data_IF_790601021316
#
_entry.id   IF_790601021316
#
_cell.length_a   1.000
_cell.length_b   1.000
_cell.length_c   1.000
_cell.angle_alpha   90.00
_cell.angle_beta   90.00
_cell.angle_gamma   90.00
#
_symmetry.space_group_name_H-M   'P 1'
#
loop_
_entity.id
_entity.type
_entity.pdbx_description
1 polymer ?
#
# COMPACT_ATOMS: atom_id res chain seq x y z
N UNK A 1 -37.29 16.60 1.71
CA UNK A 1 -37.27 16.23 -0.09
C UNK A 1 -35.45 16.18 -0.08
N UNK A 2 -35.01 15.41 -0.57
CA UNK A 2 -33.66 14.92 -0.79
C UNK A 2 -32.56 15.42 -1.06
N UNK A 3 -31.44 16.17 0.25
CA UNK A 3 -30.03 16.98 -0.34
C UNK A 3 -29.32 16.09 -1.09
N UNK A 4 -30.00 15.38 -1.61
CA UNK A 4 -28.70 14.26 -2.33
C UNK A 4 -28.05 14.77 -3.69
N UNK A 5 -28.47 14.96 -4.85
CA UNK A 5 -28.14 15.86 -5.44
C UNK A 5 -27.14 17.01 -5.05
N UNK A 6 -27.12 17.84 -4.29
CA UNK A 6 -26.46 19.18 -4.00
C UNK A 6 -24.90 18.01 -3.36
N UNK A 7 -25.47 17.26 -2.21
CA UNK A 7 -24.30 16.28 -2.03
C UNK A 7 -23.14 15.54 -3.32
N UNK A 8 -24.02 15.17 -4.00
CA UNK A 8 -23.12 14.76 -4.94
C UNK A 8 -22.09 15.80 -6.09
N UNK A 9 -22.72 17.12 -6.04
CA UNK A 9 -22.45 17.75 -7.00
C UNK A 9 -21.13 18.39 -5.80
N UNK A 10 -21.33 18.69 -4.74
CA UNK A 10 -19.81 18.76 -3.89
C UNK A 10 -18.51 17.91 -3.98
N UNK A 11 -19.25 16.54 -3.91
CA UNK A 11 -18.20 15.54 -3.95
C UNK A 11 -17.43 15.54 -5.25
N UNK A 12 -18.24 15.56 -6.58
CA UNK A 12 -17.80 15.22 -8.01
C UNK A 12 -16.87 16.83 -7.73
N UNK A 13 -17.06 17.54 -7.13
CA UNK A 13 -15.79 19.27 -7.15
C UNK A 13 -14.82 19.13 -6.56
N UNK A 14 -14.80 18.17 -5.21
CA UNK A 14 -13.55 18.01 -4.77
C UNK A 14 -12.84 16.86 -5.33
N UNK A 15 -13.53 15.50 -5.95
CA UNK A 15 -12.70 14.81 -6.78
C UNK A 15 -11.93 15.72 -8.02
N UNK A 16 -12.47 16.48 -8.57
CA UNK A 16 -12.17 16.92 -9.75
C UNK A 16 -10.93 18.03 -9.06
N UNK A 17 -11.09 18.77 -7.90
CA UNK A 17 -9.70 19.64 -7.30
C UNK A 17 -8.35 18.71 -6.84
N UNK A 18 -9.05 17.77 -6.75
CA UNK A 18 -7.82 16.92 -6.09
C UNK A 18 -7.22 15.99 -7.13
N UNK A 19 -7.94 15.93 -8.11
CA UNK A 19 -6.85 15.40 -9.84
C UNK A 19 -6.31 16.48 -9.94
N UNK A 20 -6.89 17.53 -10.18
CA UNK A 20 -5.74 18.85 -10.47
C UNK A 20 -4.66 18.86 -10.04
N UNK A 21 -4.72 19.40 -8.43
CA UNK A 21 -3.65 18.70 -7.65
C UNK A 21 -2.62 17.36 -8.04
N UNK A 22 -2.72 16.28 -7.76
CA UNK A 22 -2.25 15.23 -8.24
C UNK A 22 -1.77 15.77 -9.50
N UNK A 23 -2.50 15.72 -10.53
CA UNK A 23 -1.38 15.71 -11.61
C UNK A 23 -0.24 17.12 -11.48
N UNK A 24 -0.24 18.44 -11.35
CA UNK A 24 0.58 18.94 -10.15
C UNK A 24 1.78 18.64 -10.22
N UNK A 25 1.27 17.97 -9.07
CA UNK A 25 2.29 17.61 -7.93
C UNK A 25 3.22 16.12 -8.69
N UNK A 26 2.36 15.54 -9.17
CA UNK A 26 3.42 14.49 -9.95
C UNK A 26 4.11 15.19 -10.78
N UNK A 27 3.89 15.51 -12.10
CA UNK A 27 4.48 16.83 -13.02
C UNK A 27 5.49 16.92 -12.32
N UNK A 28 5.60 18.14 -10.98
CA UNK A 28 6.50 18.72 -10.37
C UNK A 28 7.80 17.56 -9.62
N UNK A 29 6.98 16.54 -9.49
CA UNK A 29 8.25 15.68 -8.70
C UNK A 29 8.99 15.11 -10.11
N UNK A 30 7.97 14.86 -11.10
CA UNK A 30 9.01 14.20 -12.31
C UNK A 30 9.81 14.81 -13.20
N UNK A 31 9.69 16.30 -12.54
CA UNK A 31 9.78 17.00 -13.55
C UNK A 31 10.31 17.28 -14.80
N UNK A 32 8.66 16.78 -15.41
CA UNK A 32 7.42 17.16 -15.98
C UNK A 32 7.40 18.29 -16.59
N UNK A 33 7.22 18.22 -18.19
CA UNK A 33 6.78 20.20 -18.06
C UNK A 33 5.30 19.78 -18.37
N UNK A 34 4.76 21.02 -17.79
CA UNK A 34 3.41 20.91 -17.74
C UNK A 34 2.41 21.25 -18.82
N UNK A 35 3.20 21.91 -19.80
CA UNK A 35 3.04 22.16 -21.24
C UNK A 35 2.25 21.05 -22.31
N UNK A 36 3.51 20.15 -21.95
CA UNK A 36 3.24 18.90 -23.01
C UNK A 36 2.01 17.89 -22.29
N UNK A 37 1.37 18.05 -20.81
CA UNK A 37 1.08 17.50 -20.26
C UNK A 37 -0.91 17.90 -19.96
N UNK A 38 -0.80 19.09 -20.53
CA UNK A 38 -2.24 19.97 -20.59
C UNK A 38 -3.52 19.25 -20.77
N UNK A 39 -3.57 18.65 -21.57
CA UNK A 39 -4.52 17.48 -21.88
C UNK A 39 -4.99 16.27 -21.57
N UNK A 40 -3.91 15.78 -20.21
CA UNK A 40 -3.71 14.54 -19.64
C UNK A 40 -5.52 14.26 -19.24
N UNK A 41 -5.64 12.86 -19.74
CA UNK A 41 -7.28 12.39 -19.02
C UNK A 41 -7.14 12.10 -17.61
N UNK A 42 -8.54 12.14 -17.49
CA UNK A 42 -8.68 11.34 -15.52
C UNK A 42 -8.09 10.05 -15.40
N UNK A 43 -7.73 9.38 -16.16
CA UNK A 43 -7.12 7.71 -16.29
C UNK A 43 -6.01 7.92 -16.03
N UNK A 44 -5.13 8.83 -16.99
CA UNK A 44 -3.67 9.04 -17.38
C UNK A 44 -3.28 9.77 -15.78
N UNK A 45 -4.16 10.63 -15.08
CA UNK A 45 -3.30 11.51 -14.04
C UNK A 45 -3.36 10.19 -13.43
N UNK A 46 -4.41 9.26 -12.76
CA UNK A 46 -4.29 8.25 -11.80
C UNK A 46 -3.11 7.53 -11.91
N UNK A 47 -2.89 7.34 -13.32
CA UNK A 47 -1.89 5.84 -13.56
C UNK A 47 -0.81 6.74 -13.48
N UNK A 48 -0.29 7.81 -13.82
CA UNK A 48 0.60 8.40 -13.29
C UNK A 48 1.16 8.58 -11.92
N UNK A 49 -0.05 8.70 -11.32
CA UNK A 49 0.13 8.98 -9.52
C UNK A 49 0.78 7.42 -8.73
N UNK A 50 -0.28 6.72 -9.45
CA UNK A 50 -0.11 5.17 -8.87
C UNK A 50 1.78 4.37 -9.26
N UNK A 51 1.89 5.08 -10.86
CA UNK A 51 3.27 5.02 -11.35
C UNK A 51 4.41 5.32 -10.18
N UNK A 52 4.20 6.55 -9.87
CA UNK A 52 5.01 7.61 -9.10
C UNK A 52 5.02 7.04 -7.54
N UNK A 53 3.90 6.73 -6.94
CA UNK A 53 3.65 6.03 -5.65
C UNK A 53 4.60 4.90 -5.47
N UNK A 54 4.31 4.26 -6.44
CA UNK A 54 4.83 2.69 -6.41
C UNK A 54 7.12 3.20 -6.53
N UNK A 55 7.15 3.91 -7.41
CA UNK A 55 8.56 4.46 -7.47
C UNK A 55 9.26 5.30 -6.24
N UNK A 56 8.37 6.23 -5.26
CA UNK A 56 8.88 6.61 -3.87
C UNK A 56 8.83 5.41 -2.99
N UNK A 57 8.09 4.50 -3.04
CA UNK A 57 8.16 2.92 -1.81
C UNK A 57 9.57 2.17 -2.54
N UNK A 58 10.00 2.37 -3.41
CA UNK A 58 10.86 1.69 -3.97
C UNK A 58 12.04 2.71 -3.95
N UNK A 59 12.36 4.01 -3.69
CA UNK A 59 13.11 4.94 -3.30
C UNK A 59 13.15 4.70 -2.11
N UNK A 60 12.21 4.70 -1.21
CA UNK A 60 12.37 4.48 0.03
C UNK A 60 13.39 3.71 0.87
N UNK A 61 12.62 2.00 0.00
CA UNK A 61 13.20 0.88 0.48
C UNK A 61 15.08 1.01 -0.09
N UNK A 62 15.06 1.54 -0.66
CA UNK A 62 16.74 1.73 -1.12
C UNK A 62 17.42 2.09 -0.32
N UNK A 63 16.68 3.20 -0.52
CA UNK A 63 17.80 4.50 0.80
C UNK A 63 17.90 3.68 2.43
N UNK A 64 16.74 3.13 2.41
CA UNK A 64 17.24 2.13 3.98
C UNK A 64 17.89 1.35 3.83
N UNK A 65 17.99 0.25 2.87
CA UNK A 65 19.44 -0.47 2.23
C UNK A 65 20.40 -0.14 2.32
N UNK A 66 21.00 1.67 1.34
CA UNK A 66 21.93 2.01 1.28
C UNK A 66 22.33 2.81 3.02
N UNK A 67 21.29 3.53 4.31
CA UNK A 67 21.65 3.53 5.52
C UNK A 67 21.77 2.17 6.37
N UNK A 68 21.71 1.29 6.07
CA UNK A 68 21.68 -0.21 6.49
C UNK A 68 21.32 -1.57 5.59
N UNK A 69 22.77 -1.78 5.29
CA UNK A 69 22.41 -2.90 4.35
C UNK A 69 21.74 -4.02 4.64
N UNK A 70 21.97 -4.23 6.38
CA UNK A 70 21.30 -5.69 6.94
C UNK A 70 19.67 -4.62 7.50
N UNK A 71 19.27 -4.04 7.27
CA UNK A 71 17.90 -3.59 7.66
C UNK A 71 17.15 -4.38 7.30
N UNK A 72 16.75 -4.86 6.29
CA UNK A 72 16.01 -6.06 5.67
C UNK A 72 16.43 -7.65 6.75
N UNK A 73 17.48 -7.72 6.63
CA UNK A 73 18.07 -8.88 7.56
C UNK A 73 17.49 -8.89 8.85
N UNK A 74 17.81 -7.38 9.62
CA UNK A 74 17.39 -7.11 11.42
C UNK A 74 15.92 -7.65 11.01
N UNK A 75 15.18 -6.79 10.25
CA UNK A 75 14.05 -6.64 10.48
C UNK A 75 13.05 -8.07 10.66
N UNK A 76 13.88 -9.02 9.53
CA UNK A 76 13.29 -10.05 9.14
C UNK A 76 13.55 -11.39 10.81
N UNK A 77 14.95 -10.78 11.39
CA UNK A 77 15.33 -11.81 12.32
C UNK A 77 14.47 -11.40 13.58
N UNK A 78 14.16 -10.16 13.91
CA UNK A 78 13.41 -9.72 15.06
C UNK A 78 11.67 -9.96 14.68
N UNK A 79 11.35 -10.18 13.28
CA UNK A 79 9.81 -10.51 13.21
C UNK A 79 9.75 -12.09 13.30
N UNK A 80 11.07 -13.16 13.10
CA UNK A 80 11.18 -14.58 13.33
C UNK A 80 10.86 -14.58 14.82
N UNK A 81 11.87 -14.11 15.54
CA UNK A 81 11.94 -13.67 17.05
C UNK A 81 10.17 -13.50 17.47
N UNK A 82 9.56 -12.85 17.24
CA UNK A 82 8.36 -12.25 17.91
C UNK A 82 7.40 -13.37 17.50
N UNK A 83 7.28 -13.98 16.13
CA UNK A 83 6.59 -15.18 16.06
C UNK A 83 6.58 -16.15 16.72
N UNK A 84 8.13 -16.23 17.14
CA UNK A 84 8.25 -17.67 17.41
C UNK A 84 8.00 -17.22 19.14
N UNK A 85 8.00 -15.92 19.78
CA UNK A 85 7.18 -15.92 20.70
C UNK A 85 5.70 -16.18 20.84
N UNK A 86 5.16 -15.39 19.72
CA UNK A 86 3.87 -15.70 19.62
C UNK A 86 2.97 -16.95 19.60
N UNK A 87 4.15 -18.28 19.17
CA UNK A 87 4.22 -19.59 19.02
C UNK A 87 4.24 -19.85 20.58
N UNK A 88 4.65 -19.66 21.32
CA UNK A 88 5.58 -19.83 22.49
C UNK A 88 4.11 -20.18 23.92
N UNK A 89 4.06 -18.72 22.96
CA UNK A 89 2.52 -17.74 24.16
C UNK A 89 1.58 -18.70 23.73
N UNK A 90 1.42 -18.48 22.57
CA UNK A 90 -0.19 -19.81 22.28
C UNK A 90 -0.24 -21.07 22.77
N UNK A 91 0.98 -21.64 22.97
CA UNK A 91 1.10 -22.86 23.24
C UNK A 91 0.90 -22.79 24.76
N UNK A 92 1.00 -21.71 25.64
CA UNK A 92 1.29 -21.79 27.03
C UNK A 92 -0.26 -21.43 27.72
N UNK A 93 -0.88 -21.45 26.44
CA UNK A 93 -2.41 -21.09 26.86
C UNK A 93 -3.46 -22.50 27.08
N UNK A 94 -3.67 -22.58 28.20
CA UNK A 94 -4.61 -24.01 28.43
C UNK A 94 -6.02 -23.25 28.17
N UNK A 95 -6.15 -24.45 26.84
CA UNK A 95 -8.25 -24.21 26.58
C UNK A 95 -7.51 -23.27 25.24
N UNK A 96 -6.57 -23.28 24.53
CA UNK A 96 -6.42 -22.31 23.73
C UNK A 96 -6.70 -23.28 22.47
N UNK A 97 -7.59 -22.65 21.47
CA UNK A 97 -8.11 -23.21 20.03
C UNK A 97 -7.00 -23.48 19.19
N UNK A 98 -6.47 -24.90 18.74
CA UNK A 98 -5.49 -25.27 17.93
C UNK A 98 -5.67 -24.95 16.54
N UNK A 99 -7.28 -24.49 15.60
CA UNK A 99 -7.59 -23.87 14.55
C UNK A 99 -7.15 -22.17 15.04
N UNK A 100 -7.35 -21.48 15.75
CA UNK A 100 -6.71 -19.97 15.67
C UNK A 100 -5.58 -20.08 15.80
N UNK A 101 -4.65 -20.78 16.63
CA UNK A 101 -3.11 -21.29 16.86
C UNK A 101 -2.58 -21.10 15.40
N UNK A 102 -2.81 -22.26 14.50
CA UNK A 102 -2.69 -22.86 13.54
C UNK A 102 -3.28 -21.16 12.42
N UNK A 103 -3.90 -20.76 12.75
CA UNK A 103 -4.41 -19.36 11.83
C UNK A 103 -3.07 -18.36 12.25
N UNK A 104 -3.02 -18.03 13.19
CA UNK A 104 -2.30 -16.63 13.43
C UNK A 104 -1.06 -17.37 13.15
N UNK A 105 -0.36 -18.29 13.20
CA UNK A 105 0.69 -18.78 12.79
C UNK A 105 1.46 -18.67 11.20
N UNK A 106 0.19 -19.03 10.52
CA UNK A 106 0.21 -19.40 9.31
C UNK A 106 0.00 -17.63 8.47
N UNK A 107 -0.51 -16.57 9.45
CA UNK A 107 -1.11 -15.11 8.95
C UNK A 107 0.71 -14.87 8.84
N UNK A 108 1.15 -14.60 10.01
CA UNK A 108 2.59 -14.37 10.41
C UNK A 108 3.51 -14.84 9.67
N UNK A 109 3.55 -16.40 9.20
CA UNK A 109 4.75 -16.91 7.98
C UNK A 109 4.30 -16.21 6.33
N UNK A 110 3.19 -15.69 6.19
CA UNK A 110 2.94 -14.73 5.16
C UNK A 110 3.18 -13.33 5.04
N UNK A 111 3.08 -12.94 6.19
CA UNK A 111 3.57 -11.98 6.15
C UNK A 111 5.00 -11.35 5.92
N UNK A 112 5.71 -11.93 6.84
CA UNK A 112 7.16 -12.08 6.64
C UNK A 112 7.64 -12.23 4.87
N UNK A 113 6.91 -13.17 4.49
CA UNK A 113 7.17 -13.65 2.95
C UNK A 113 6.20 -13.51 1.68
N UNK A 114 5.95 -12.04 1.30
CA UNK A 114 5.14 -11.10 0.48
C UNK A 114 6.04 -12.14 -0.60
N UNK A 115 5.69 -13.15 -1.13
CA UNK A 115 6.29 -13.56 -3.05
C UNK A 115 4.97 -14.69 -2.89
N UNK A 116 3.56 -13.21 -2.96
CA UNK A 116 2.64 -14.43 -3.62
C UNK A 116 1.49 -13.08 -3.78
N UNK A 117 1.15 -11.96 -3.64
CA UNK A 117 0.56 -11.24 -3.51
C UNK A 117 0.27 -10.78 -5.32
N UNK A 118 -0.35 -11.62 -5.77
CA UNK A 118 -1.20 -11.69 -7.01
C UNK A 118 -2.31 -10.55 -6.48
N UNK A 119 -2.00 -9.05 -6.70
CA UNK A 119 -3.34 -8.28 -7.10
C UNK A 119 -4.04 -9.23 -7.84
N UNK A 120 -4.94 -9.99 -7.37
CA UNK A 120 -6.15 -10.68 -8.27
C UNK A 120 -7.25 -9.58 -8.99
N UNK A 121 -7.36 -9.44 -10.34
CA UNK A 121 -7.84 -9.00 -11.18
C UNK A 121 -9.21 -9.12 -11.04
N UNK A 122 -9.98 -8.80 -10.07
CA UNK A 122 -11.51 -9.43 -10.01
C UNK A 122 -12.24 -9.00 -11.41
N UNK A 123 -12.52 -10.37 -11.78
CA UNK A 123 -13.20 -10.19 -13.14
C UNK A 123 -14.60 -10.18 -12.35
N UNK A 124 -14.90 -8.36 -13.29
CA UNK A 124 -16.51 -8.09 -12.93
C UNK A 124 -17.07 -8.78 -14.52
N UNK A 125 -17.53 -9.56 -14.07
CA UNK A 125 -18.63 -9.71 -15.07
C UNK A 125 -19.84 -9.27 -16.05
#
# INVERSE_FOLDING_TARGET
QSNKPLMEKRRRARINECLVELKSLVLQALKKDSTQYSKLEKADILEMTVKHLKLLQRQQMAVAMTTDPFVVSKYRAGFNECAAEVARYLDSVQGGSQEVKGRVLNHLSNCINPQGGQLHPSHVQ
#
